data_IF_741355955395
#
_entry.id   IF_741355955395
#
_cell.length_a   1.000
_cell.length_b   1.000
_cell.length_c   1.000
_cell.angle_alpha   90.00
_cell.angle_beta   90.00
_cell.angle_gamma   90.00
#
_symmetry.space_group_name_H-M   'P 1'
#
loop_
_entity.id
_entity.type
_entity.pdbx_description
1 polymer ?
#
# COMPACT_ATOMS: atom_id res chain seq x y z
N UNK A 1 -23.27 9.70 -18.26
CA UNK A 1 -22.01 8.52 -18.42
C UNK A 1 -20.75 9.00 -17.91
N UNK A 2 -20.27 9.90 -18.31
CA UNK A 2 -18.94 10.44 -17.87
C UNK A 2 -18.70 10.56 -16.29
N UNK A 3 -20.07 11.18 -16.18
CA UNK A 3 -19.56 11.40 -14.65
C UNK A 3 -19.61 10.35 -13.48
N UNK A 4 -20.45 9.18 -14.06
CA UNK A 4 -20.85 8.01 -13.63
C UNK A 4 -19.30 7.15 -13.62
N UNK A 5 -18.60 7.35 -14.59
CA UNK A 5 -17.32 6.84 -14.52
C UNK A 5 -16.61 7.30 -13.72
N UNK A 6 -16.41 8.93 -13.61
CA UNK A 6 -15.84 9.55 -12.45
C UNK A 6 -16.10 9.83 -10.95
N UNK A 7 -17.12 9.06 -10.71
CA UNK A 7 -17.60 8.55 -9.27
C UNK A 7 -16.76 7.79 -9.16
N UNK A 8 -17.07 6.42 -9.91
CA UNK A 8 -16.59 5.19 -9.80
C UNK A 8 -15.33 5.32 -9.53
N UNK A 9 -13.92 6.17 -10.05
CA UNK A 9 -12.55 6.09 -10.35
C UNK A 9 -12.53 6.80 -8.93
N UNK A 10 -13.39 7.50 -8.44
CA UNK A 10 -12.88 8.16 -7.02
C UNK A 10 -13.09 7.75 -6.04
N UNK A 11 -12.21 7.71 -4.96
CA UNK A 11 -12.03 7.74 -3.30
C UNK A 11 -13.04 8.10 -2.70
N UNK A 12 -13.68 8.03 -1.97
CA UNK A 12 -14.54 8.66 -0.83
C UNK A 12 -13.79 9.96 -0.19
N UNK A 13 -14.49 10.64 0.82
CA UNK A 13 -13.74 11.83 1.53
C UNK A 13 -13.34 10.59 2.94
N UNK A 14 -13.99 9.98 3.64
CA UNK A 14 -13.80 8.89 4.32
C UNK A 14 -12.36 8.91 5.01
N UNK A 15 -12.09 8.82 6.28
CA UNK A 15 -10.76 8.33 6.78
C UNK A 15 -10.46 6.76 5.66
N UNK A 16 -9.36 6.41 5.41
CA UNK A 16 -9.13 4.78 4.94
C UNK A 16 -7.99 4.32 5.69
N UNK A 17 -8.39 2.95 5.36
CA UNK A 17 -7.34 2.37 5.62
C UNK A 17 -6.30 1.98 4.64
N UNK A 18 -5.19 2.11 4.96
CA UNK A 18 -4.29 1.60 3.53
C UNK A 18 -3.72 0.33 4.14
N UNK A 19 -3.91 -1.33 3.56
CA UNK A 19 -3.35 -2.33 3.49
C UNK A 19 -2.17 -2.38 2.28
N UNK A 20 -0.82 -1.90 2.66
CA UNK A 20 0.02 -1.79 1.47
C UNK A 20 1.13 -2.91 1.76
N UNK A 21 1.21 -3.74 0.58
CA UNK A 21 2.59 -4.82 0.11
C UNK A 21 4.15 -4.11 0.65
N UNK A 22 4.91 -5.06 0.76
CA UNK A 22 6.19 -4.38 1.11
C UNK A 22 7.16 -4.68 -0.31
N UNK A 23 7.42 -6.16 -0.28
CA UNK A 23 8.25 -6.23 -1.52
C UNK A 23 7.54 -6.63 -2.54
N UNK A 24 8.15 -5.62 -3.94
CA UNK A 24 7.77 -5.23 -5.20
C UNK A 24 6.74 -4.26 -5.21
N UNK A 25 6.15 -3.63 -3.76
CA UNK A 25 4.75 -2.72 -4.22
C UNK A 25 5.64 -1.68 -3.87
N UNK A 26 6.46 -1.37 -3.01
CA UNK A 26 6.97 -0.26 -2.04
C UNK A 26 8.92 -0.44 -2.20
N UNK A 27 9.32 -1.51 -1.97
CA UNK A 27 10.58 -1.90 -2.09
C UNK A 27 10.64 -2.79 -3.30
N UNK A 28 12.09 -2.65 -3.56
CA UNK A 28 12.46 -4.10 -4.44
C UNK A 28 12.56 -5.21 -4.05
N UNK A 29 11.54 -5.93 -4.77
CA UNK A 29 11.38 -7.22 -4.60
C UNK A 29 12.68 -8.44 -4.11
N UNK A 30 12.76 -9.05 -3.40
CA UNK A 30 13.86 -9.68 -2.68
C UNK A 30 14.92 -8.75 -2.23
N UNK A 31 14.90 -7.24 -2.18
CA UNK A 31 16.31 -6.81 -2.38
C UNK A 31 16.92 -7.13 -0.88
N UNK A 32 16.20 -7.37 -0.10
CA UNK A 32 16.75 -7.39 1.83
C UNK A 32 17.85 -9.23 1.65
N UNK A 33 17.24 -9.84 0.28
CA UNK A 33 18.14 -11.14 0.46
C UNK A 33 19.17 -11.01 -0.15
N UNK A 34 19.43 -10.62 -1.20
CA UNK A 34 20.76 -9.97 -2.19
C UNK A 34 21.89 -8.76 -1.49
N UNK A 35 21.09 -7.95 -1.05
CA UNK A 35 21.55 -6.71 -0.87
C UNK A 35 20.89 -5.85 0.15
N UNK A 36 20.87 -4.04 -0.01
CA UNK A 36 20.09 -3.53 0.94
C UNK A 36 18.75 -3.38 0.32
N UNK A 37 17.83 -2.77 0.77
CA UNK A 37 16.67 -2.73 0.28
C UNK A 37 16.43 -1.34 -0.19
N UNK A 38 15.53 -1.47 -1.47
CA UNK A 38 16.04 -0.56 -2.00
C UNK A 38 14.23 -0.05 -2.58
N UNK A 39 14.52 1.26 -2.30
CA UNK A 39 12.84 2.08 -2.33
C UNK A 39 12.63 2.01 -3.65
N UNK A 40 11.23 1.65 -4.19
CA UNK A 40 10.78 1.68 -5.38
C UNK A 40 10.11 3.35 -5.58
N UNK A 41 9.64 3.57 -7.22
CA UNK A 41 9.67 4.52 -7.46
C UNK A 41 8.19 5.38 -6.92
N UNK A 42 8.53 6.29 -6.87
CA UNK A 42 7.56 7.43 -6.34
C UNK A 42 6.42 6.76 -4.84
N UNK A 43 7.14 6.38 -4.04
CA UNK A 43 6.70 5.87 -2.87
C UNK A 43 7.02 7.06 -1.83
N UNK A 44 8.09 7.82 -1.57
CA UNK A 44 8.15 9.07 -0.88
C UNK A 44 7.13 9.92 -1.36
N UNK A 45 6.74 10.61 -2.61
CA UNK A 45 5.38 11.02 -3.07
C UNK A 45 4.62 10.32 -2.54
N UNK A 46 3.65 9.08 -2.81
CA UNK A 46 2.53 8.52 -1.69
C UNK A 46 2.76 8.66 -0.60
N UNK A 47 3.74 8.95 0.53
CA UNK A 47 3.69 8.95 1.46
C UNK A 47 2.86 10.20 2.25
N UNK A 48 3.99 11.45 1.22
CA UNK A 48 3.48 12.82 1.50
C UNK A 48 1.67 13.02 1.18
N UNK A 49 1.30 12.45 0.65
CA UNK A 49 -0.17 12.76 0.11
C UNK A 49 -1.04 11.88 0.65
N UNK A 50 -0.81 10.77 1.66
CA UNK A 50 -1.51 9.77 1.90
C UNK A 50 -2.16 10.76 3.14
N UNK A 51 -3.73 11.19 3.79
CA UNK A 51 -4.12 11.86 4.89
C UNK A 51 -3.33 11.45 6.11
N UNK A 52 -3.23 12.01 6.98
CA UNK A 52 -2.71 11.41 8.01
C UNK A 52 -3.64 11.10 8.97
N UNK A 53 -5.22 11.53 8.64
CA UNK A 53 -6.52 10.28 9.29
C UNK A 53 -6.09 9.06 8.93
N UNK A 54 -5.53 8.82 7.74
CA UNK A 54 -5.55 7.13 7.54
C UNK A 54 -4.48 6.88 7.89
N UNK A 55 -4.96 5.26 8.40
CA UNK A 55 -4.56 4.13 8.71
C UNK A 55 -3.48 3.36 7.92
N UNK A 56 -2.36 2.83 8.04
CA UNK A 56 -1.18 2.40 7.05
C UNK A 56 -1.20 1.21 7.78
N UNK A 57 -1.34 -0.07 7.33
CA UNK A 57 -0.97 -1.33 7.70
C UNK A 57 0.06 -1.52 6.80
N UNK A 58 1.31 -2.05 7.14
CA UNK A 58 1.92 -3.23 6.20
C UNK A 58 2.03 -4.66 6.38
N UNK A 59 1.98 -4.77 5.11
CA UNK A 59 1.76 -6.28 4.95
C UNK A 59 2.89 -7.41 4.08
N UNK A 60 3.50 -8.26 4.99
CA UNK A 60 4.52 -8.48 4.40
C UNK A 60 4.98 -10.24 4.70
N UNK A 61 5.16 -11.01 3.51
CA UNK A 61 5.57 -12.43 3.45
C UNK A 61 7.27 -12.52 3.92
N UNK A 62 7.68 -11.28 4.16
CA UNK A 62 9.34 -11.35 4.54
C UNK A 62 9.03 -12.75 6.17
N UNK A 63 10.26 -13.42 6.29
CA UNK A 63 10.02 -13.99 7.56
C UNK A 63 10.57 -13.51 8.51
N UNK A 64 10.39 -13.50 9.86
CA UNK A 64 10.39 -12.57 11.17
C UNK A 64 12.01 -12.06 11.15
N UNK A 65 12.66 -12.36 10.46
CA UNK A 65 13.99 -12.43 10.77
C UNK A 65 14.90 -11.41 10.16
N UNK A 66 13.76 -10.95 9.44
CA UNK A 66 14.26 -9.61 8.38
C UNK A 66 13.84 -8.54 9.14
N UNK A 67 12.61 -8.17 10.34
CA UNK A 67 11.82 -7.98 10.70
C UNK A 67 12.36 -6.17 10.87
N UNK A 68 13.74 -6.63 12.00
CA UNK A 68 14.41 -5.65 12.20
C UNK A 68 15.28 -4.54 11.34
N UNK A 69 15.86 -5.30 9.91
CA UNK A 69 16.28 -4.79 9.06
C UNK A 69 15.32 -3.44 8.33
N UNK A 70 14.10 -4.64 8.08
CA UNK A 70 13.13 -3.65 7.69
C UNK A 70 12.74 -2.62 8.14
N UNK A 71 12.63 -2.98 9.31
CA UNK A 71 11.92 -1.72 10.15
C UNK A 71 12.89 -0.36 10.15
N UNK A 72 14.29 -0.59 10.19
CA UNK A 72 14.95 0.37 9.79
C UNK A 72 15.11 0.86 8.66
N UNK A 73 14.65 0.42 7.84
CA UNK A 73 14.63 1.01 6.27
C UNK A 73 13.66 1.44 6.50
N UNK A 74 12.48 1.69 6.97
CA UNK A 74 11.06 1.97 6.62
C UNK A 74 11.47 4.14 7.55
N UNK A 75 12.21 3.22 8.39
CA UNK A 75 12.47 4.05 9.71
C UNK A 75 13.24 5.24 8.61
N UNK A 76 14.61 4.74 8.47
CA UNK A 76 15.08 5.55 7.57
C UNK A 76 14.59 6.72 6.12
N UNK A 77 13.41 5.57 5.56
CA UNK A 77 13.07 6.37 4.84
C UNK A 77 11.23 7.20 4.42
N UNK A 78 11.61 7.53 6.36
CA UNK A 78 10.33 8.02 7.09
C UNK A 78 8.83 7.27 6.63
N UNK A 79 9.07 6.38 6.48
CA UNK A 79 7.32 5.82 5.59
C UNK A 79 6.97 5.51 6.86
N UNK A 80 5.93 6.47 7.48
CA UNK A 80 5.14 5.56 8.72
C UNK A 80 4.03 4.58 8.29
N UNK A 81 3.49 3.97 9.42
CA UNK A 81 2.89 3.24 9.64
C UNK A 81 2.23 2.79 11.10
N UNK A 82 1.27 2.17 11.00
CA UNK A 82 0.04 2.01 12.34
C UNK A 82 0.56 0.45 12.66
N UNK A 83 0.72 -0.42 11.64
CA UNK A 83 1.32 -1.69 11.85
C UNK A 83 1.86 -2.50 11.26
N UNK A 84 2.42 -3.36 11.59
CA UNK A 84 3.53 -4.28 10.26
C UNK A 84 3.04 -5.71 10.43
N UNK A 85 2.87 -6.49 9.16
CA UNK A 85 2.53 -7.65 9.80
C UNK A 85 3.46 -9.09 8.94
N UNK A 86 4.18 -9.72 9.80
CA UNK A 86 5.66 -10.19 8.76
C UNK A 86 4.81 -11.89 8.59
N UNK A 87 5.79 -12.06 7.91
CA UNK A 87 5.10 -14.21 7.90
C UNK A 87 4.06 -14.20 7.36
N UNK A 88 3.35 -13.57 6.28
CA UNK A 88 2.14 -13.91 5.64
C UNK A 88 2.52 -14.83 4.60
N UNK A 89 1.37 -15.25 3.95
CA UNK A 89 1.40 -16.67 3.08
C UNK A 89 2.21 -15.74 1.64
N UNK A 90 2.26 -16.22 1.00
CA UNK A 90 2.36 -15.89 -0.19
C UNK A 90 1.67 -15.62 -1.13
N UNK A 91 0.55 -16.07 -1.30
CA UNK A 91 -0.95 -15.98 -2.01
C UNK A 91 -1.65 -15.07 -1.95
N UNK A 92 -2.69 -14.50 -2.94
CA UNK A 92 -3.55 -13.73 -2.99
C UNK A 92 -3.73 -13.25 -1.16
N UNK A 93 -4.19 -11.88 -1.59
CA UNK A 93 -4.74 -11.32 -0.41
C UNK A 93 -6.31 -10.81 -0.44
N UNK A 94 -6.84 -11.93 0.39
CA UNK A 94 -7.89 -11.74 0.02
C UNK A 94 -8.83 -10.72 1.32
N UNK A 95 -9.68 -10.03 0.55
CA UNK A 95 -10.52 -8.48 1.42
C UNK A 95 -11.96 -8.75 1.83
N UNK A 96 -12.77 -9.57 2.46
CA UNK A 96 -13.68 -9.49 2.93
C UNK A 96 -15.06 -8.21 4.03
N UNK A 97 -15.74 -7.31 2.63
CA UNK A 97 -15.89 -6.11 3.31
C UNK A 97 -17.27 -5.84 2.69
N UNK A 98 -18.54 -5.59 3.79
CA UNK A 98 -19.15 -5.26 3.20
C UNK A 98 -19.54 -3.89 2.54
N UNK A 99 -20.38 -3.98 1.87
CA UNK A 99 -20.85 -2.18 1.17
C UNK A 99 -21.50 -1.23 1.73
N UNK A 100 -21.28 0.16 2.16
CA UNK A 100 -22.10 0.29 2.77
C UNK A 100 -23.62 1.11 2.37
N UNK A 101 -24.62 1.08 3.19
CA UNK A 101 -26.31 1.32 2.50
C UNK A 101 -26.43 2.12 1.33
N UNK A 102 -25.55 3.03 1.47
CA UNK A 102 -25.81 3.96 0.10
C UNK A 102 -25.05 3.17 -1.14
N UNK A 103 -24.66 1.91 -1.07
CA UNK A 103 -23.84 1.32 -1.93
C UNK A 103 -22.10 1.86 -2.14
N UNK A 104 -21.92 2.19 -1.22
CA UNK A 104 -20.35 2.31 -1.37
C UNK A 104 -19.52 1.14 -0.96
N UNK A 105 -19.09 0.47 -1.91
CA UNK A 105 -17.79 -0.20 -1.86
C UNK A 105 -16.90 0.06 -1.34
N UNK A 106 -16.51 -1.10 0.18
CA UNK A 106 -15.39 -0.40 0.89
C UNK A 106 -14.41 -1.55 1.22
N UNK A 107 -14.13 -2.26 -0.08
CA UNK A 107 -13.06 -2.79 -0.65
C UNK A 107 -12.77 -2.58 -1.78
N UNK A 108 -11.07 -2.05 -2.09
CA UNK A 108 -10.79 -1.59 -3.43
C UNK A 108 -9.16 -2.10 -3.36
N UNK A 109 -8.92 -3.08 -4.28
CA UNK A 109 -8.15 -3.40 -4.93
C UNK A 109 -7.54 -2.85 -5.59
N UNK A 110 -5.75 -2.47 -5.63
CA UNK A 110 -4.95 -2.21 -6.76
C UNK A 110 -4.10 -2.81 -6.98
N UNK A 111 -3.41 -3.53 -8.34
CA UNK A 111 -2.98 -4.35 -8.80
C UNK A 111 -1.90 -4.12 -9.70
N UNK A 112 -0.51 -3.53 -9.26
CA UNK A 112 0.39 -3.06 -9.75
C UNK A 112 1.59 -4.06 -10.48
N UNK A 113 2.00 -3.37 -11.42
CA UNK A 113 3.20 -4.96 -11.68
C UNK A 113 4.36 -4.68 -11.52
N UNK A 114 4.81 -5.78 -10.91
CA UNK A 114 5.96 -6.32 -9.57
C UNK A 114 6.87 -4.89 -10.25
N UNK A 115 7.62 -4.29 -9.24
CA UNK A 115 8.58 -3.39 -8.78
C UNK A 115 8.34 -1.61 -9.59
N UNK A 116 7.08 -1.89 -10.15
CA UNK A 116 6.78 -0.66 -11.06
C UNK A 116 6.74 0.60 -10.21
N UNK A 117 6.26 0.56 -9.02
CA UNK A 117 6.16 1.55 -8.15
C UNK A 117 4.84 1.82 -7.91
N UNK A 118 4.82 3.23 -7.20
CA UNK A 118 3.36 3.37 -6.91
C UNK A 118 2.73 4.59 -7.69
N UNK A 119 3.34 4.91 -8.76
CA UNK A 119 2.56 6.12 -9.94
C UNK A 119 1.15 6.28 -9.98
N UNK A 120 0.92 4.82 -10.24
CA UNK A 120 -0.74 4.69 -10.81
C UNK A 120 -2.04 5.15 -9.46
N UNK A 121 -1.29 4.43 -7.94
CA UNK A 121 -1.52 5.16 -6.80
C UNK A 121 -1.84 6.60 -6.61
N UNK A 122 -0.77 7.52 -6.84
CA UNK A 122 -0.64 8.82 -6.42
C UNK A 122 -2.03 9.13 -7.81
N UNK A 123 -1.97 8.44 -9.34
CA UNK A 123 -2.83 9.04 -9.90
C UNK A 123 -4.45 9.37 -9.08
N UNK A 124 -4.70 7.87 -8.55
CA UNK A 124 -6.23 7.56 -8.04
C UNK A 124 -6.31 8.91 -7.32
N UNK A 125 -5.39 9.33 -6.37
CA UNK A 125 -5.91 9.91 -5.09
C UNK A 125 -5.73 11.57 -5.63
N UNK A 126 -4.87 12.12 -6.58
CA UNK A 126 -5.02 13.18 -7.10
C UNK A 126 -6.24 13.75 -7.90
N UNK A 127 -6.98 12.63 -7.88
CA UNK A 127 -8.66 12.82 -8.98
C UNK A 127 -9.45 12.81 -7.84
#
# INVERSE_FOLDING_TARGET
MKLVKKKLSRLSLLPKTWLIDLDGTIILHNSHICADNILLDKVADLWKIIPKKDKIILLSAREKKYSIKTINFLKKNKLRYDHIIFGLNVGERIVVNDKKPDGLKTALAINLKRNEGVGKVIKLLKK
#
